data_IF_544958004116
#
_entry.id   IF_544958004116
#
_cell.length_a   1.000
_cell.length_b   1.000
_cell.length_c   1.000
_cell.angle_alpha   90.00
_cell.angle_beta   90.00
_cell.angle_gamma   90.00
#
_symmetry.space_group_name_H-M   'P 1'
#
loop_
_entity.id
_entity.type
_entity.pdbx_description
1 polymer ?
#
# COMPACT_ATOMS: atom_id res chain seq x y z
N UNK A 1 19.07 -34.07 17.41
CA UNK A 1 19.36 -34.92 15.94
C UNK A 1 18.46 -33.90 14.68
N UNK A 2 19.18 -33.27 13.61
CA UNK A 2 18.72 -32.56 13.17
C UNK A 2 17.47 -33.05 12.03
N UNK A 3 15.88 -32.55 11.99
CA UNK A 3 14.75 -33.42 11.71
C UNK A 3 14.41 -32.95 10.17
N UNK A 4 15.37 -33.12 9.20
CA UNK A 4 14.76 -32.41 7.81
C UNK A 4 13.17 -32.70 7.18
N UNK A 5 12.27 -31.87 7.53
CA UNK A 5 11.14 -32.00 6.76
C UNK A 5 11.43 -31.12 5.24
N UNK A 6 10.30 -32.09 4.45
CA UNK A 6 10.68 -32.01 2.99
C UNK A 6 10.05 -30.53 2.76
N UNK A 7 11.02 -29.25 1.33
CA UNK A 7 10.43 -28.84 1.09
C UNK A 7 9.43 -28.51 0.17
N UNK A 8 7.95 -28.14 0.39
CA UNK A 8 6.97 -28.23 -0.35
C UNK A 8 7.12 -27.02 -0.84
N UNK A 9 7.10 -26.44 -2.19
CA UNK A 9 7.10 -25.64 -2.89
C UNK A 9 5.58 -24.55 -2.95
N UNK A 10 5.01 -25.49 -2.56
CA UNK A 10 3.56 -25.50 -2.69
C UNK A 10 2.25 -25.79 -1.67
N UNK A 11 3.19 -25.71 0.02
CA UNK A 11 2.38 -25.41 0.70
C UNK A 11 2.63 -24.05 1.76
N UNK A 12 1.57 -23.66 1.53
CA UNK A 12 1.25 -22.44 1.81
C UNK A 12 2.14 -22.08 2.86
N UNK A 13 2.92 -21.00 3.34
CA UNK A 13 3.88 -20.50 4.62
C UNK A 13 2.93 -19.76 5.39
N UNK A 14 2.53 -20.86 6.31
CA UNK A 14 1.70 -20.04 7.49
C UNK A 14 1.99 -18.46 7.39
N UNK A 15 0.83 -17.79 6.86
CA UNK A 15 0.52 -16.48 7.43
C UNK A 15 0.51 -16.19 8.34
N UNK A 16 2.05 -15.93 9.38
CA UNK A 16 2.47 -15.50 10.41
C UNK A 16 1.95 -13.60 10.02
N UNK A 17 0.36 -13.04 9.98
CA UNK A 17 -0.13 -12.08 9.45
C UNK A 17 0.26 -11.41 11.13
N UNK A 18 0.97 -9.78 11.36
CA UNK A 18 1.46 -9.30 12.53
C UNK A 18 0.66 -8.12 12.44
N UNK A 19 0.67 -7.62 13.47
CA UNK A 19 -0.06 -6.23 14.16
C UNK A 19 1.48 -5.28 14.67
N UNK A 20 2.08 -4.64 13.73
CA UNK A 20 3.29 -3.72 13.90
C UNK A 20 2.66 -2.07 14.08
N UNK A 21 3.15 -2.01 15.16
CA UNK A 21 3.24 -0.64 16.16
C UNK A 21 5.31 -0.45 15.75
N UNK A 22 5.60 0.71 15.19
CA UNK A 22 6.89 0.54 14.30
C UNK A 22 6.92 2.23 14.50
N UNK A 23 8.11 2.62 15.38
CA UNK A 23 8.55 4.16 15.16
C UNK A 23 10.11 4.16 14.51
N UNK A 24 9.48 4.99 13.14
CA UNK A 24 10.92 5.28 12.67
C UNK A 24 11.80 6.34 13.08
N UNK A 25 13.37 6.49 13.73
CA UNK A 25 13.80 7.43 14.18
C UNK A 25 14.79 7.70 13.01
N UNK A 26 14.61 9.15 12.48
CA UNK A 26 15.82 9.85 11.26
C UNK A 26 16.31 11.13 11.35
N UNK A 27 17.22 11.28 10.70
CA UNK A 27 17.39 13.11 10.69
C UNK A 27 16.73 13.56 9.93
N UNK A 28 15.95 15.09 10.67
CA UNK A 28 14.98 15.83 10.03
C UNK A 28 15.10 16.52 8.62
N UNK A 29 15.83 16.04 7.91
CA UNK A 29 16.08 16.03 6.13
C UNK A 29 15.04 15.03 5.82
N UNK A 30 14.99 13.68 6.33
CA UNK A 30 13.87 12.73 5.86
C UNK A 30 12.67 12.93 5.99
N UNK A 31 11.84 14.11 6.70
CA UNK A 31 10.51 14.51 7.32
C UNK A 31 10.08 14.49 6.11
N UNK A 32 9.07 14.07 6.51
CA UNK A 32 7.82 13.99 4.84
C UNK A 32 8.27 13.08 3.78
N UNK A 33 9.53 12.59 3.42
CA UNK A 33 10.02 11.81 2.68
C UNK A 33 9.76 9.97 3.29
N UNK A 34 9.46 9.48 4.37
CA UNK A 34 9.20 8.51 4.51
C UNK A 34 8.09 7.75 4.05
N UNK A 35 7.98 6.39 3.45
CA UNK A 35 7.07 5.76 3.21
C UNK A 35 7.15 4.60 4.01
N UNK A 36 6.00 3.87 4.78
CA UNK A 36 5.87 2.59 5.38
C UNK A 36 4.96 2.39 4.84
N UNK A 37 4.68 0.27 5.18
CA UNK A 37 3.34 -0.21 5.92
C UNK A 37 2.64 0.40 6.56
N UNK A 38 1.08 0.14 6.49
CA UNK A 38 0.57 1.43 7.49
C UNK A 38 0.17 2.71 7.17
N UNK A 39 -0.81 3.25 8.02
CA UNK A 39 -0.92 5.28 8.13
C UNK A 39 0.08 5.52 9.49
N UNK A 40 0.58 6.63 9.31
CA UNK A 40 1.45 7.41 10.19
C UNK A 40 0.55 7.88 10.84
N UNK A 41 0.31 7.32 12.68
CA UNK A 41 -0.34 7.74 13.15
C UNK A 41 0.35 9.11 14.25
N UNK A 42 1.75 9.10 14.01
CA UNK A 42 2.68 10.55 14.77
C UNK A 42 3.45 10.82 14.34
N UNK A 43 3.54 12.13 14.24
CA UNK A 43 5.18 12.44 14.02
C UNK A 43 5.58 13.58 14.89
N UNK A 44 6.96 13.38 15.63
CA UNK A 44 7.47 14.53 16.58
C UNK A 44 9.00 14.87 15.83
N UNK A 45 9.32 15.81 15.60
CA UNK A 45 10.52 16.64 15.39
C UNK A 45 11.21 17.21 16.70
N UNK A 46 12.44 16.77 16.97
CA UNK A 46 13.19 17.22 17.93
C UNK A 46 14.65 17.08 17.87
N UNK A 47 15.75 17.87 18.00
CA UNK A 47 17.23 17.94 18.03
C UNK A 47 17.71 17.52 16.74
N UNK A 48 16.68 18.31 16.02
CA UNK A 48 17.34 17.74 13.98
C UNK A 48 16.77 16.57 13.72
N UNK A 49 16.01 15.86 14.57
CA UNK A 49 15.41 14.29 13.95
C UNK A 49 14.30 14.16 13.64
N UNK A 50 13.07 13.93 13.54
CA UNK A 50 12.16 12.99 12.62
C UNK A 50 12.10 11.86 13.34
N UNK A 51 10.94 11.66 14.15
CA UNK A 51 10.35 10.17 14.70
C UNK A 51 8.63 10.25 13.89
N UNK A 52 8.40 9.71 13.21
CA UNK A 52 7.35 8.96 12.54
C UNK A 52 6.98 7.63 13.16
N UNK A 53 5.74 7.26 13.56
CA UNK A 53 4.99 5.82 14.33
C UNK A 53 4.17 5.40 13.31
N UNK A 54 4.30 4.59 13.14
CA UNK A 54 3.29 3.67 11.71
C UNK A 54 2.51 2.10 12.73
N UNK A 55 1.18 2.38 12.41
CA UNK A 55 0.27 1.16 12.81
C UNK A 55 -0.35 0.65 11.72
N UNK A 56 -0.20 -1.07 11.73
CA UNK A 56 -0.75 -1.76 10.58
C UNK A 56 -0.87 -3.20 10.93
N UNK A 57 -2.48 -3.26 11.90
CA UNK A 57 -2.91 -4.72 11.82
C UNK A 57 -2.86 -5.56 11.14
N UNK A 58 -2.79 -6.83 10.82
CA UNK A 58 -3.05 -7.76 10.06
C UNK A 58 -2.32 -7.54 8.89
N UNK A 59 -1.04 -7.73 8.74
CA UNK A 59 -0.40 -7.66 7.23
C UNK A 59 0.88 -8.52 7.40
N UNK A 60 1.46 -9.23 6.41
CA UNK A 60 2.06 -10.50 6.52
C UNK A 60 3.65 -10.00 6.74
N UNK A 61 4.03 -8.63 5.95
CA UNK A 61 5.33 -8.05 6.36
C UNK A 61 5.08 -6.45 6.58
N UNK A 62 5.83 -6.17 6.62
CA UNK A 62 6.13 -4.69 6.95
C UNK A 62 7.19 -3.96 6.48
N UNK A 63 7.42 -3.29 5.26
CA UNK A 63 8.60 -2.88 4.84
C UNK A 63 8.07 -1.32 5.35
N UNK A 64 9.11 -0.22 4.58
CA UNK A 64 9.33 0.95 4.86
C UNK A 64 10.87 1.46 3.97
N UNK A 65 10.75 3.15 3.38
CA UNK A 65 11.60 3.79 2.64
C UNK A 65 11.64 5.09 2.73
N UNK A 66 12.86 5.49 2.80
CA UNK A 66 13.11 6.96 3.43
C UNK A 66 14.28 7.75 1.93
N UNK A 67 14.12 8.63 1.49
CA UNK A 67 14.79 9.15 0.65
C UNK A 67 14.23 10.42 0.69
N UNK A 68 15.10 11.91 1.02
CA UNK A 68 14.73 12.93 0.88
C UNK A 68 15.04 13.85 -0.32
N UNK A 69 14.84 12.72 -1.12
CA UNK A 69 14.62 13.37 -2.90
C UNK A 69 13.45 13.11 -3.50
N UNK A 70 12.71 11.97 -2.55
CA UNK A 70 11.05 11.64 -3.12
C UNK A 70 10.09 12.81 -3.18
N UNK A 71 9.74 12.36 -4.20
CA UNK A 71 8.40 13.54 -5.08
C UNK A 71 7.22 12.45 -3.82
N UNK A 72 7.17 13.32 -3.38
CA UNK A 72 5.57 12.68 -2.45
C UNK A 72 4.23 13.52 -3.75
N UNK A 73 3.44 12.23 -3.61
CA UNK A 73 2.21 13.28 -4.02
C UNK A 73 0.93 11.92 -3.61
N UNK A 74 -0.39 12.38 -3.39
CA UNK A 74 -1.07 11.93 -2.76
C UNK A 74 -2.15 12.20 -3.46
N UNK A 75 -3.07 11.07 -3.64
CA UNK A 75 -4.58 10.71 -4.50
C UNK A 75 -5.21 10.24 -3.08
N UNK A 76 -7.02 9.85 -4.17
CA UNK A 76 -7.65 8.86 -3.53
C UNK A 76 -8.37 7.80 -4.76
N UNK A 77 -8.48 7.02 -4.05
CA UNK A 77 -9.27 6.45 -4.70
C UNK A 77 -10.59 6.12 -4.50
N UNK A 78 -11.81 6.61 -5.22
CA UNK A 78 -12.85 6.88 -4.50
C UNK A 78 -13.77 5.57 -6.05
N UNK A 79 -14.58 4.47 -5.12
CA UNK A 79 -15.66 3.51 -5.88
C UNK A 79 -16.44 4.20 -6.74
N UNK A 80 -16.65 5.29 -6.43
CA UNK A 80 -18.27 6.00 -7.08
C UNK A 80 -17.66 6.98 -8.32
N UNK A 81 -16.46 7.33 -8.54
CA UNK A 81 -15.50 8.11 -9.25
C UNK A 81 -14.94 7.12 -10.36
N UNK A 82 -14.09 6.57 -9.63
CA UNK A 82 -13.09 5.74 -10.48
C UNK A 82 -13.21 4.61 -10.57
N UNK A 83 -14.28 3.77 -10.60
CA UNK A 83 -14.66 2.38 -11.57
C UNK A 83 -16.18 3.15 -11.89
N UNK A 84 -15.68 2.40 -13.12
CA UNK A 84 -16.66 2.56 -14.36
C UNK A 84 -18.22 1.63 -13.70
N UNK A 85 -19.41 2.15 -13.99
CA UNK A 85 -20.43 1.50 -14.02
C UNK A 85 -20.86 0.43 -14.51
N UNK A 86 -20.42 0.24 -15.90
CA UNK A 86 -20.08 -0.82 -16.59
C UNK A 86 -19.42 -2.40 -16.31
N UNK A 87 -18.38 -1.72 -16.13
CA UNK A 87 -17.25 -3.00 -15.45
C UNK A 87 -17.83 -3.24 -14.21
N UNK A 88 -19.18 -2.51 -13.13
CA UNK A 88 -19.12 -2.68 -12.08
C UNK A 88 -20.18 -4.17 -12.27
N UNK A 89 -21.00 -3.71 -13.21
CA UNK A 89 -22.33 -4.31 -13.70
C UNK A 89 -22.07 -5.67 -13.73
N UNK A 90 -21.04 -5.87 -14.76
CA UNK A 90 -20.56 -6.34 -15.60
C UNK A 90 -19.75 -7.87 -14.93
N UNK A 91 -18.82 -7.32 -13.75
CA UNK A 91 -18.08 -8.62 -12.45
C UNK A 91 -19.32 -8.64 -11.79
N UNK A 92 -20.52 -7.93 -11.29
CA UNK A 92 -21.09 -8.54 -10.30
C UNK A 92 -22.19 -9.76 -11.16
N UNK A 93 -22.54 -9.51 -12.38
CA UNK A 93 -23.34 -10.16 -12.56
C UNK A 93 -22.71 -11.60 -13.13
N UNK A 94 -21.43 -11.45 -13.75
CA UNK A 94 -20.50 -12.71 -13.83
C UNK A 94 -20.19 -13.44 -12.65
N UNK A 95 -20.00 -12.60 -11.50
CA UNK A 95 -19.49 -13.57 -10.51
C UNK A 95 -20.75 -13.57 -9.90
N UNK A 96 -21.75 -13.02 -10.03
CA UNK A 96 -22.81 -13.45 -9.18
C UNK A 96 -23.05 -12.91 -7.57
N UNK A 97 -22.65 -11.43 -7.22
CA UNK A 97 -22.20 -11.08 -6.24
C UNK A 97 -23.48 -10.19 -5.91
N UNK A 98 -23.74 -10.59 -4.85
CA UNK A 98 -24.55 -9.42 -3.70
C UNK A 98 -23.88 -7.99 -3.52
N UNK A 99 -24.65 -6.90 -4.02
CA UNK A 99 -24.54 -5.48 -3.40
C UNK A 99 -23.30 -4.57 -2.41
N UNK A 100 -23.45 -6.29 -1.46
CA UNK A 100 -22.46 -5.84 -0.47
C UNK A 100 -21.41 -6.85 -0.51
N UNK A 101 -21.14 -7.85 -1.38
CA UNK A 101 -19.89 -8.24 -1.57
C UNK A 101 -18.98 -7.39 -2.52
N UNK A 102 -19.83 -6.75 -3.38
CA UNK A 102 -19.48 -5.77 -4.90
C UNK A 102 -19.04 -4.15 -3.89
N UNK A 103 -19.20 -4.59 -2.97
CA UNK A 103 -19.00 -2.86 -2.09
C UNK A 103 -17.11 -2.49 -1.95
N UNK A 104 -16.60 -1.41 -2.81
CA UNK A 104 -15.42 -1.59 -2.45
C UNK A 104 -15.46 -0.29 -1.81
N UNK A 105 -14.29 0.40 -1.19
CA UNK A 105 -14.14 0.87 -0.02
C UNK A 105 -12.99 2.38 -0.46
N UNK A 106 -13.17 3.40 -0.17
CA UNK A 106 -11.85 4.38 -0.66
C UNK A 106 -10.84 4.10 0.26
N UNK A 107 -9.93 4.77 -0.94
CA UNK A 107 -8.15 4.23 -0.22
C UNK A 107 -7.32 5.54 -0.49
N UNK A 108 -6.54 5.99 0.12
CA UNK A 108 -5.86 6.82 0.00
C UNK A 108 -4.73 6.21 -0.28
N UNK A 109 -3.90 6.92 -1.46
CA UNK A 109 -2.78 6.38 -1.83
C UNK A 109 -2.04 7.44 -1.68
N UNK A 110 -1.17 7.23 -1.73
CA UNK A 110 0.64 8.13 -1.22
C UNK A 110 1.51 7.23 -1.95
N UNK A 111 1.89 7.76 -3.20
CA UNK A 111 3.06 7.73 -4.03
C UNK A 111 4.47 8.33 -3.44
N UNK A 112 5.39 7.47 -3.39
CA UNK A 112 6.85 8.38 -3.18
C UNK A 112 7.42 7.80 -4.16
N UNK A 113 7.96 8.80 -5.17
CA UNK A 113 8.55 9.00 -6.70
C UNK A 113 9.89 9.47 -6.88
N UNK A 114 11.01 8.94 -7.27
CA UNK A 114 11.89 9.82 -7.72
C UNK A 114 12.12 10.92 -8.48
N UNK A 115 12.58 11.74 -8.35
CA UNK A 115 12.44 12.76 -9.24
C UNK A 115 12.48 13.03 -10.82
N UNK A 116 13.79 11.88 -11.00
CA UNK A 116 13.45 11.68 -12.44
C UNK A 116 12.16 11.15 -13.20
N UNK A 117 11.49 10.22 -12.88
CA UNK A 117 10.12 9.99 -12.65
C UNK A 117 9.04 10.40 -12.40
N UNK A 118 9.22 11.87 -12.23
CA UNK A 118 8.01 13.01 -11.44
C UNK A 118 6.82 12.78 -13.03
N UNK A 119 6.93 12.33 -14.08
CA UNK A 119 6.25 12.82 -15.23
C UNK A 119 5.29 11.57 -15.09
N UNK A 120 5.93 10.35 -14.80
CA UNK A 120 5.02 9.13 -14.64
C UNK A 120 4.16 9.20 -13.46
N UNK A 121 3.84 9.94 -12.66
CA UNK A 121 3.11 10.05 -11.37
C UNK A 121 1.45 9.76 -11.81
N UNK A 122 0.92 10.54 -12.75
CA UNK A 122 -0.74 9.76 -13.30
C UNK A 122 -1.04 8.60 -13.50
N UNK A 123 0.48 7.98 -14.32
CA UNK A 123 0.52 6.85 -14.89
C UNK A 123 0.52 5.17 -13.91
N UNK A 124 1.15 5.54 -12.65
CA UNK A 124 0.84 5.05 -10.83
C UNK A 124 -0.47 5.29 -10.66
N UNK A 125 -1.15 6.49 -10.53
CA UNK A 125 -1.92 6.79 -10.04
C UNK A 125 -3.35 5.47 -10.72
N UNK A 126 -3.31 6.00 -12.24
CA UNK A 126 -4.13 5.28 -12.87
C UNK A 126 -3.65 3.73 -12.50
N UNK A 127 -2.61 3.60 -12.63
CA UNK A 127 -2.43 1.70 -12.92
C UNK A 127 -3.33 1.29 -11.03
N UNK A 128 -2.87 1.81 -10.18
CA UNK A 128 -3.22 1.19 -8.85
C UNK A 128 -5.00 1.39 -8.48
N UNK A 129 -5.60 2.47 -9.13
CA UNK A 129 -7.13 2.80 -9.44
C UNK A 129 -7.22 1.59 -10.07
N UNK A 130 -7.20 1.36 -11.29
CA UNK A 130 -7.97 0.12 -12.02
C UNK A 130 -7.44 -1.61 -11.22
N UNK A 131 -6.40 -1.44 -10.83
CA UNK A 131 -6.18 -2.58 -9.81
C UNK A 131 -6.96 -2.80 -8.39
N UNK A 132 -6.72 -1.45 -7.83
CA UNK A 132 -7.95 -1.62 -6.54
C UNK A 132 -9.54 -1.80 -7.19
N UNK A 133 -10.09 -1.74 -8.39
CA UNK A 133 -11.03 -1.60 -9.04
C UNK A 133 -11.23 -3.41 -9.26
N UNK A 134 -10.49 -3.57 -10.22
CA UNK A 134 -10.71 -5.21 -10.75
C UNK A 134 -10.48 -6.53 -9.27
N UNK A 135 -9.32 -5.93 -8.84
CA UNK A 135 -9.01 -6.83 -7.62
C UNK A 135 -10.11 -6.74 -6.68
N UNK A 136 -10.67 -5.42 -6.70
CA UNK A 136 -11.46 -5.26 -5.52
C UNK A 136 -13.07 -6.21 -5.52
N UNK A 137 -12.99 -5.77 -7.16
CA UNK A 137 -14.78 -6.99 -7.29
C UNK A 137 -14.62 -8.22 -7.53
N UNK A 138 -13.15 -8.82 -7.66
CA UNK A 138 -12.86 -9.99 -7.75
C UNK A 138 -12.77 -10.84 -6.38
N UNK A 139 -11.70 -10.25 -5.73
CA UNK A 139 -11.53 -11.01 -4.49
C UNK A 139 -11.98 -10.35 -3.41
N UNK A 140 -12.49 -8.99 -3.48
CA UNK A 140 -12.74 -8.43 -1.98
C UNK A 140 -12.32 -6.94 -2.37
N UNK A 141 -13.18 -6.23 -1.44
CA UNK A 141 -12.40 -4.77 -1.39
C UNK A 141 -11.02 -4.64 -0.17
N UNK A 142 -9.93 -3.95 -1.22
CA UNK A 142 -8.35 -3.50 -0.15
C UNK A 142 -8.93 -3.38 1.50
N UNK A 143 -8.61 -3.89 2.24
CA UNK A 143 -8.60 -4.08 3.78
C UNK A 143 -8.35 -2.61 4.45
N UNK A 144 -7.26 -2.34 3.71
CA UNK A 144 -7.22 -0.63 4.48
C UNK A 144 -6.94 0.49 4.28
N UNK A 145 -7.20 1.63 4.88
CA UNK A 145 -7.56 2.25 4.52
C UNK A 145 -6.42 3.35 3.85
N UNK A 146 -4.92 3.29 3.58
CA UNK A 146 -3.81 3.68 3.08
C UNK A 146 -3.38 2.65 2.02
N UNK A 147 -2.63 3.16 0.99
CA UNK A 147 -1.65 2.64 0.68
C UNK A 147 -0.87 3.40 -0.44
N UNK A 148 -0.07 2.79 0.08
CA UNK A 148 1.75 3.31 -0.47
C UNK A 148 2.29 2.57 -1.21
N UNK A 149 2.55 3.57 -2.55
CA UNK A 149 3.23 3.00 -3.95
C UNK A 149 4.45 3.79 -3.48
N UNK A 150 5.59 2.83 -4.19
CA UNK A 150 7.02 3.52 -3.95
C UNK A 150 7.80 3.12 -5.31
N UNK A 151 8.10 4.27 -6.33
CA UNK A 151 8.94 4.20 -7.08
C UNK A 151 10.50 4.53 -6.34
N UNK A 152 11.37 3.25 -6.45
CA UNK A 152 12.46 3.22 -5.88
C UNK A 152 13.71 4.11 -6.96
N UNK A 153 14.93 4.23 -6.44
CA UNK A 153 15.91 4.59 -7.21
C UNK A 153 16.15 3.13 -7.76
N UNK A 154 17.32 3.58 -9.40
CA UNK A 154 17.40 2.54 -9.62
C UNK A 154 18.94 1.29 -9.22
N UNK A 155 18.34 0.28 -8.95
CA UNK A 155 19.40 -0.78 -8.54
C UNK A 155 19.38 -0.49 -6.57
N UNK A 156 18.22 0.28 -6.18
CA UNK A 156 17.37 0.01 -5.03
C UNK A 156 16.76 -1.71 -4.57
N UNK A 157 17.38 -2.84 -3.78
CA UNK A 157 17.14 -3.84 -3.69
C UNK A 157 17.86 -4.69 -2.71
#
# INVERSE_FOLDING_TARGET
GWNCHQFHPKSEFYADFGDYDVTLDLPERYRGHVGATGHRVEEEVADGRVRERYVQEGVHDFAWTADPRYRVYEESFDPDRDVPPELRRELVDLLGLTPEEARLRPVTLRLLLQPQHAPQARAHFDAVKIGLAELGLRLGAYPYPTLTLVDPALGAG
#
